data_IF_640842057091
#
_entry.id   IF_640842057091
#
_cell.length_a   1.000
_cell.length_b   1.000
_cell.length_c   1.000
_cell.angle_alpha   90.00
_cell.angle_beta   90.00
_cell.angle_gamma   90.00
#
_symmetry.space_group_name_H-M   'P 1'
#
loop_
_entity.id
_entity.type
_entity.pdbx_description
1 polymer ?
#
# COMPACT_ATOMS: atom_id res chain seq x y z
N UNK A 1 -17.50 -5.02 -2.38
CA UNK A 1 -16.30 -4.40 -2.60
C UNK A 1 -15.01 -4.82 -2.98
N UNK A 2 -15.00 -6.35 -2.99
CA UNK A 2 -13.90 -6.73 -3.85
C UNK A 2 -14.20 -6.91 -4.82
N UNK A 3 -15.24 -6.68 -5.84
CA UNK A 3 -15.54 -6.78 -7.41
C UNK A 3 -14.24 -6.04 -7.94
N UNK A 4 -14.06 -4.38 -7.51
CA UNK A 4 -13.28 -4.04 -8.64
C UNK A 4 -12.01 -4.94 -8.17
N UNK A 5 -11.42 -5.40 -7.35
CA UNK A 5 -9.66 -6.06 -6.84
C UNK A 5 -9.70 -7.13 -8.30
N UNK A 6 -11.11 -8.13 -8.51
CA UNK A 6 -11.27 -9.17 -9.13
C UNK A 6 -11.33 -8.62 -10.87
N UNK A 7 -12.17 -7.97 -10.77
CA UNK A 7 -12.46 -6.96 -12.19
C UNK A 7 -11.06 -6.77 -12.72
N UNK A 8 -10.02 -5.88 -11.95
CA UNK A 8 -8.94 -5.26 -12.70
C UNK A 8 -7.87 -6.64 -12.28
N UNK A 9 -8.12 -7.96 -11.41
CA UNK A 9 -7.19 -8.94 -11.97
C UNK A 9 -7.56 -9.48 -13.40
N UNK A 10 -8.95 -10.14 -13.74
CA UNK A 10 -9.57 -10.66 -14.65
C UNK A 10 -9.07 -9.82 -16.20
N UNK A 11 -9.43 -8.64 -16.22
CA UNK A 11 -9.31 -7.78 -17.20
C UNK A 11 -8.39 -6.79 -17.98
N UNK A 12 -7.63 -6.96 -16.52
CA UNK A 12 -5.90 -5.61 -16.22
C UNK A 12 -6.43 -4.28 -16.36
N UNK A 13 -7.60 -4.38 -16.72
CA UNK A 13 -8.18 -2.46 -17.03
C UNK A 13 -8.44 -1.48 -15.75
N UNK A 14 -7.70 -0.77 -15.71
CA UNK A 14 -6.74 0.46 -14.72
C UNK A 14 -7.89 1.01 -14.54
N UNK A 15 -9.10 1.32 -14.89
CA UNK A 15 -10.37 1.76 -14.29
C UNK A 15 -10.78 1.03 -12.91
N UNK A 16 -10.79 -0.43 -12.91
CA UNK A 16 -11.13 -1.28 -11.35
C UNK A 16 -10.31 -0.81 -10.69
N UNK A 17 -8.60 -0.67 -11.02
CA UNK A 17 -7.71 0.17 -9.99
C UNK A 17 -7.82 0.95 -9.36
N UNK A 18 -8.13 1.99 -10.07
CA UNK A 18 -8.62 3.41 -9.86
C UNK A 18 -9.95 3.38 -8.81
N UNK A 19 -11.36 2.40 -8.99
CA UNK A 19 -12.45 2.27 -7.82
C UNK A 19 -11.61 1.79 -6.69
N UNK A 20 -10.62 0.64 -6.98
CA UNK A 20 -10.30 -0.21 -5.75
C UNK A 20 -9.36 0.89 -4.70
N UNK A 21 -8.77 1.50 -5.10
CA UNK A 21 -7.63 2.34 -4.66
C UNK A 21 -9.01 3.82 -4.23
N UNK A 22 -9.71 4.18 -4.62
CA UNK A 22 -10.82 5.46 -3.90
C UNK A 22 -11.47 4.57 -2.80
N UNK A 23 -11.81 3.25 -3.14
CA UNK A 23 -11.96 2.41 -2.13
C UNK A 23 -11.12 2.51 -0.92
N UNK A 24 -9.71 1.64 -0.99
CA UNK A 24 -8.82 1.98 -0.04
C UNK A 24 -8.44 2.95 0.98
N UNK A 25 -8.77 4.28 0.18
CA UNK A 25 -8.27 5.85 0.49
C UNK A 25 -9.27 5.88 1.65
N UNK A 26 -10.40 5.69 1.65
CA UNK A 26 -11.83 6.08 2.35
C UNK A 26 -11.94 5.38 3.35
N UNK A 27 -11.74 3.89 3.41
CA UNK A 27 -11.88 3.18 4.20
C UNK A 27 -10.76 1.51 5.00
N UNK A 28 -9.96 2.17 4.00
CA UNK A 28 -9.00 1.28 4.27
C UNK A 28 -8.93 -0.47 3.53
N UNK A 29 -10.10 -0.68 3.24
CA UNK A 29 -10.76 -1.80 2.87
C UNK A 29 -9.50 -2.42 1.96
N UNK A 30 -9.75 -3.70 2.04
CA UNK A 30 -8.68 -4.73 1.26
C UNK A 30 -7.02 -3.70 0.78
N UNK A 31 -6.41 -3.10 1.48
CA UNK A 31 -5.28 -2.11 1.75
C UNK A 31 -4.50 -2.91 0.91
N UNK A 32 -4.29 -4.71 1.23
CA UNK A 32 -2.74 -5.15 1.19
C UNK A 32 -2.96 -5.99 -0.52
N UNK A 33 -4.40 -6.26 -0.80
CA UNK A 33 -4.36 -6.61 -2.43
C UNK A 33 -5.03 -5.25 -3.20
N UNK A 34 -5.29 -3.98 -3.12
CA UNK A 34 -4.77 -2.65 -3.87
C UNK A 34 -3.36 -2.56 -3.75
N UNK A 35 -2.84 -2.23 -2.62
CA UNK A 35 -1.27 -2.34 -3.08
C UNK A 35 -0.45 -3.47 -3.91
N UNK A 36 -0.48 -4.83 -3.34
CA UNK A 36 -0.19 -5.31 -4.83
C UNK A 36 -0.69 -5.17 -6.18
N UNK A 37 -1.48 -5.09 -6.37
CA UNK A 37 -2.15 -4.93 -7.75
C UNK A 37 -1.13 -2.88 -8.29
N UNK A 38 -1.42 -2.65 -7.21
CA UNK A 38 -0.53 -0.96 -7.64
C UNK A 38 1.47 -1.43 -7.80
N UNK A 39 1.66 -2.03 -6.85
CA UNK A 39 3.12 -2.17 -7.35
C UNK A 39 3.56 -3.31 -8.46
N UNK A 40 2.72 -3.78 -8.78
CA UNK A 40 2.94 -4.64 -10.11
C UNK A 40 2.49 -3.91 -10.90
N UNK A 41 2.15 -2.68 -11.24
CA UNK A 41 1.42 -1.69 -12.33
C UNK A 41 2.62 -0.96 -12.42
N UNK A 42 3.11 -0.88 -13.49
CA UNK A 42 3.97 0.26 -14.03
C UNK A 42 3.81 1.99 -13.60
N UNK A 43 4.75 2.63 -13.30
CA UNK A 43 4.44 3.92 -12.72
C UNK A 43 3.99 4.58 -13.42
N UNK A 44 3.96 4.47 -14.87
CA UNK A 44 3.35 5.50 -15.83
C UNK A 44 2.01 5.25 -15.95
N UNK A 45 1.75 3.95 -15.52
CA UNK A 45 0.29 3.54 -16.13
C UNK A 45 -0.33 3.57 -14.93
N UNK A 46 0.16 3.75 -13.90
CA UNK A 46 -0.62 4.15 -12.26
C UNK A 46 -1.94 4.99 -12.87
N UNK A 47 -3.19 4.56 -12.30
CA UNK A 47 -4.01 5.49 -12.02
C UNK A 47 -3.92 6.65 -10.58
N UNK A 48 -4.56 7.61 -10.73
CA UNK A 48 -4.26 9.25 -9.52
C UNK A 48 -4.42 8.28 -8.24
N UNK A 49 -5.50 7.35 -7.89
CA UNK A 49 -5.83 7.56 -6.94
C UNK A 49 -5.14 6.04 -6.61
N UNK A 50 -4.20 5.19 -7.29
CA UNK A 50 -3.26 4.24 -6.96
C UNK A 50 -2.22 4.98 -7.08
N UNK A 51 -1.91 6.02 -7.84
CA UNK A 51 -0.54 6.26 -7.23
C UNK A 51 -0.26 7.20 -5.81
N UNK A 52 -1.44 8.06 -6.01
CA UNK A 52 -1.80 8.72 -4.36
C UNK A 52 -1.94 7.63 -2.97
N UNK A 53 -2.32 6.21 -3.21
CA UNK A 53 -1.96 5.80 -2.23
C UNK A 53 -1.00 4.94 -2.04
N UNK A 54 -0.13 4.50 -3.08
CA UNK A 54 1.52 4.23 -3.35
C UNK A 54 2.03 5.44 -2.74
N UNK A 55 2.30 6.68 -2.87
CA UNK A 55 2.98 8.01 -2.53
C UNK A 55 2.67 8.06 -1.05
N UNK A 56 1.57 7.86 -0.43
CA UNK A 56 1.14 7.89 0.82
C UNK A 56 1.72 6.92 1.52
N UNK A 57 1.64 5.81 1.18
CA UNK A 57 2.02 4.33 2.04
C UNK A 57 3.68 4.62 2.03
N UNK A 58 4.07 4.92 1.29
CA UNK A 58 5.82 5.26 1.03
C UNK A 58 5.80 6.12 2.02
N UNK A 59 5.22 7.56 2.04
CA UNK A 59 5.75 8.26 3.29
C UNK A 59 5.30 7.82 4.61
N UNK A 60 4.46 6.87 4.80
CA UNK A 60 4.30 6.36 6.25
C UNK A 60 5.08 5.01 6.59
N UNK A 61 5.57 4.33 5.55
CA UNK A 61 6.35 3.48 6.10
C UNK A 61 7.84 4.32 5.63
N UNK A 62 8.58 5.20 5.31
CA UNK A 62 9.79 5.46 5.29
C UNK A 62 9.81 6.58 6.42
N UNK A 63 8.79 7.31 7.32
CA UNK A 63 8.83 7.47 8.17
C UNK A 63 8.50 7.01 9.77
N UNK A 64 8.03 5.83 9.64
CA UNK A 64 7.57 5.14 10.68
C UNK A 64 8.63 4.86 11.85
N UNK A 65 8.42 4.73 13.06
CA UNK A 65 9.52 4.28 13.78
C UNK A 65 9.44 3.01 14.07
N UNK A 66 10.04 2.29 13.80
CA UNK A 66 9.73 0.59 13.59
C UNK A 66 9.94 0.18 15.03
N UNK A 67 10.83 0.86 15.81
CA UNK A 67 11.08 0.42 17.30
C UNK A 67 9.54 0.76 17.95
N UNK A 68 8.71 1.78 17.69
CA UNK A 68 7.80 1.59 18.79
C UNK A 68 6.39 1.16 17.92
N UNK A 69 6.63 0.58 17.29
CA UNK A 69 5.63 -0.67 16.68
C UNK A 69 5.38 -2.28 17.23
N UNK A 70 4.54 -3.08 16.94
CA UNK A 70 4.29 -4.06 18.17
C UNK A 70 5.75 -5.03 18.08
N UNK A 71 5.85 -5.92 18.30
CA UNK A 71 7.29 -7.22 18.30
C UNK A 71 7.22 -7.52 16.84
N UNK A 72 5.90 -8.52 16.59
CA UNK A 72 5.99 -8.71 15.57
C UNK A 72 6.18 -8.07 14.00
N UNK A 73 6.37 -6.63 14.44
CA UNK A 73 6.39 -5.80 12.93
C UNK A 73 7.68 -4.97 13.14
N UNK A 74 8.46 -5.08 13.73
CA UNK A 74 9.63 -4.45 13.69
C UNK A 74 10.41 -4.88 12.70
N UNK A 75 11.08 -6.44 12.77
CA UNK A 75 11.59 -6.80 11.62
C UNK A 75 11.08 -6.31 10.57
N UNK A 76 9.53 -6.79 10.01
CA UNK A 76 8.60 -6.46 8.81
C UNK A 76 9.12 -4.73 8.47
N UNK A 77 8.44 -3.94 9.68
CA UNK A 77 8.91 -2.28 9.09
C UNK A 77 9.94 -2.22 8.50
N UNK A 78 11.45 -2.91 9.26
CA UNK A 78 13.01 -2.33 8.63
C UNK A 78 12.92 -2.67 7.12
N UNK A 79 12.26 -4.07 6.85
CA UNK A 79 12.37 -4.58 5.30
C UNK A 79 11.53 -3.94 4.55
N UNK A 80 10.04 -3.52 4.98
CA UNK A 80 9.35 -2.46 4.67
C UNK A 80 10.37 -1.35 3.84
N UNK A 81 10.43 -0.75 5.36
CA UNK A 81 11.53 0.94 4.59
C UNK A 81 12.95 0.17 3.26
N UNK A 82 12.96 -0.56 3.72
CA UNK A 82 14.60 -0.81 2.27
C UNK A 82 13.62 -1.24 1.23
N UNK A 83 12.37 -1.65 1.35
CA UNK A 83 12.08 -2.05 -0.08
C UNK A 83 10.87 -0.68 -0.50
N UNK A 84 10.69 0.13 0.22
CA UNK A 84 10.02 1.50 -0.52
C UNK A 84 10.62 2.23 -1.12
N UNK A 85 12.17 2.51 -1.18
CA UNK A 85 13.35 2.94 -1.67
C UNK A 85 13.08 2.21 -3.20
N UNK A 86 12.51 1.63 -3.74
CA UNK A 86 12.36 0.53 -5.08
C UNK A 86 10.80 0.85 -5.62
N UNK A 87 9.83 1.67 -4.61
CA UNK A 87 8.59 1.89 -4.74
C UNK A 87 8.85 2.89 -6.06
N UNK A 88 8.12 3.09 -7.37
CA UNK A 88 9.18 4.19 -8.49
C UNK A 88 7.86 5.19 -8.59
N UNK A 89 7.23 5.28 -7.29
CA UNK A 89 6.71 7.02 -6.96
C UNK A 89 7.26 7.78 -6.17
N UNK A 90 6.89 8.97 -6.39
CA UNK A 90 7.80 10.10 -4.99
C UNK A 90 6.88 9.61 -3.79
N UNK A 91 7.26 9.86 -2.52
CA UNK A 91 6.66 9.76 -1.23
C UNK A 91 6.14 11.04 -1.12
N UNK A 92 4.82 10.85 -0.94
CA UNK A 92 4.03 12.34 -0.70
C UNK A 92 3.02 11.88 0.74
N UNK A 93 3.30 13.21 1.28
CA UNK A 93 1.50 13.19 2.77
C UNK A 93 0.55 13.00 2.16
N UNK A 94 -0.35 12.11 2.55
CA UNK A 94 -1.27 11.68 2.56
C UNK A 94 -2.54 11.34 3.68
N UNK A 95 -3.10 12.53 4.23
CA UNK A 95 -3.90 11.90 5.04
C UNK A 95 -4.52 11.22 5.53
N UNK A 96 -5.38 10.80 4.19
CA UNK A 96 -6.45 10.03 4.57
C UNK A 96 -5.33 8.17 4.65
N UNK A 97 -4.39 8.29 4.23
CA UNK A 97 -3.25 7.26 4.63
C UNK A 97 -2.71 6.91 5.89
N UNK A 98 -2.76 8.17 6.73
CA UNK A 98 -2.24 8.25 7.46
C UNK A 98 -3.41 7.95 8.75
N UNK A 99 -4.12 8.49 8.10
CA UNK A 99 -5.88 8.25 9.51
C UNK A 99 -5.83 6.50 9.53
N UNK A 100 -5.22 5.42 8.72
CA UNK A 100 -5.40 4.09 8.54
C UNK A 100 -4.58 3.55 9.73
N UNK A 101 -3.31 4.42 10.07
CA UNK A 101 -2.72 3.61 11.43
C UNK A 101 -1.93 3.71 10.44
N UNK A 102 -0.35 3.52 11.16
CA UNK A 102 1.16 3.35 10.74
C UNK A 102 0.95 2.08 10.88
N UNK A 103 0.80 0.81 11.93
CA UNK A 103 0.92 -0.54 12.20
C UNK A 103 0.10 -0.91 10.89
N UNK A 104 -1.56 -0.50 10.71
CA UNK A 104 -2.08 -1.51 9.48
C UNK A 104 -1.45 -1.02 8.04
N UNK A 105 -0.85 0.69 7.98
CA UNK A 105 -0.17 0.56 6.77
C UNK A 105 0.83 -0.16 6.05
N UNK A 106 2.16 -0.57 7.50
CA UNK A 106 3.06 -1.20 7.40
C UNK A 106 3.05 -2.47 7.38
N UNK A 107 1.75 -3.13 7.78
CA UNK A 107 1.23 -5.09 7.84
C UNK A 107 0.79 -4.85 6.23
N UNK A 108 0.49 -4.13 5.82
CA UNK A 108 -0.69 -3.74 4.27
C UNK A 108 0.35 -4.12 3.51
N UNK A 109 1.79 -2.78 3.71
CA UNK A 109 2.45 -2.58 2.62
C UNK A 109 3.34 -4.08 2.81
N UNK A 110 3.90 -4.75 4.10
CA UNK A 110 4.48 -6.06 4.30
C UNK A 110 4.12 -7.19 3.14
N UNK A 111 2.69 -7.57 3.63
CA UNK A 111 2.06 -8.21 2.78
C UNK A 111 2.03 -8.30 1.26
N UNK A 112 1.87 -6.86 0.88
CA UNK A 112 1.57 -6.56 -0.73
C UNK A 112 3.19 -7.08 -1.21
N UNK A 113 3.98 -6.82 -0.56
CA UNK A 113 5.70 -6.94 -0.97
C UNK A 113 5.83 -8.84 -0.60
N UNK A 114 5.03 -9.53 -0.08
CA UNK A 114 5.68 -10.68 0.11
C UNK A 114 6.20 -11.06 1.43
N UNK A 115 6.34 -9.93 2.37
CA UNK A 115 7.38 -9.91 3.68
C UNK A 115 6.37 -11.20 4.34
N UNK A 116 7.02 -12.32 5.20
CA UNK A 116 5.74 -12.77 5.71
C UNK A 116 6.21 -12.20 7.33
N UNK A 117 5.01 -11.95 7.58
CA UNK A 117 4.04 -11.21 9.10
C UNK A 117 3.74 -12.64 9.37
N UNK A 118 4.01 -12.94 11.06
CA UNK A 118 3.91 -13.57 11.74
C UNK A 118 3.49 -12.99 13.32
N UNK A 119 1.72 -12.90 13.55
CA UNK A 119 1.95 -12.54 14.59
C UNK A 119 2.30 -13.42 16.12
#
# INVERSE_FOLDING_TARGET
MYEPILRCVETGDPSYLERAAESALRTGAYLEHVLDLALLTPPESLPPSARRLLAGVKHVVETADCGSLPEYLRTPCWIAKRRAESVGVEAERAPEVEALGVERVVYAFCKALGVVVWP
#
